data_IF_453973358569
#
_entry.id   IF_453973358569
#
_cell.length_a   1.000
_cell.length_b   1.000
_cell.length_c   1.000
_cell.angle_alpha   90.00
_cell.angle_beta   90.00
_cell.angle_gamma   90.00
#
_symmetry.space_group_name_H-M   'P 1'
#
loop_
_entity.id
_entity.type
_entity.pdbx_description
1 polymer ?
2 non-polymer ?
3 non-polymer ?
4 water ?
#
# COMPACT_ATOMS: atom_id res chain seq x y z
N UNK A 1 2.95 15.87 4.50
CA UNK A 1 3.61 14.68 3.90
C UNK A 1 3.15 14.38 2.48
N UNK A 2 3.95 13.61 1.75
CA UNK A 2 3.63 13.21 0.38
C UNK A 2 3.13 11.79 0.37
N UNK A 3 1.87 11.62 -0.04
CA UNK A 3 1.23 10.31 -0.09
C UNK A 3 1.10 9.82 -1.54
N UNK A 4 1.33 8.53 -1.75
CA UNK A 4 1.24 7.95 -3.09
C UNK A 4 0.21 6.83 -3.15
N UNK A 5 -0.65 6.90 -4.15
CA UNK A 5 -1.70 5.92 -4.39
C UNK A 5 -1.57 5.49 -5.85
N UNK A 6 -1.95 4.26 -6.16
CA UNK A 6 -1.89 3.78 -7.53
C UNK A 6 -3.26 3.19 -7.85
N UNK A 7 -3.85 3.60 -8.97
CA UNK A 7 -5.15 3.06 -9.33
C UNK A 7 -5.54 3.23 -10.79
N UNK A 8 -6.52 2.46 -11.22
CA UNK A 8 -7.05 2.57 -12.56
C UNK A 8 -8.51 3.02 -12.42
N UNK A 9 -9.18 3.28 -13.53
CA UNK A 9 -10.54 3.76 -13.48
C UNK A 9 -11.48 3.02 -12.51
N UNK A 10 -11.38 1.70 -12.47
CA UNK A 10 -12.22 0.86 -11.62
C UNK A 10 -12.18 1.22 -10.13
N UNK A 11 -11.02 1.61 -9.64
CA UNK A 11 -10.84 1.94 -8.23
C UNK A 11 -10.88 3.45 -7.92
N UNK A 12 -11.25 4.25 -8.91
CA UNK A 12 -11.26 5.70 -8.72
C UNK A 12 -12.09 6.18 -7.51
N UNK A 13 -13.30 5.65 -7.35
CA UNK A 13 -14.15 6.06 -6.23
C UNK A 13 -13.54 5.61 -4.91
N UNK A 14 -12.88 4.46 -4.92
CA UNK A 14 -12.27 3.97 -3.71
C UNK A 14 -11.03 4.80 -3.41
N UNK A 15 -10.28 5.16 -4.43
CA UNK A 15 -9.12 6.00 -4.23
C UNK A 15 -9.57 7.25 -3.45
N UNK A 16 -10.71 7.79 -3.85
CA UNK A 16 -11.27 8.98 -3.21
C UNK A 16 -11.46 8.77 -1.71
N UNK A 17 -12.13 7.68 -1.34
CA UNK A 17 -12.39 7.37 0.07
C UNK A 17 -11.11 7.18 0.90
N UNK A 18 -10.16 6.39 0.39
CA UNK A 18 -8.91 6.17 1.09
C UNK A 18 -8.18 7.50 1.24
N UNK A 19 -8.31 8.33 0.22
CA UNK A 19 -7.65 9.63 0.20
C UNK A 19 -8.21 10.53 1.30
N UNK A 20 -9.53 10.58 1.42
CA UNK A 20 -10.17 11.42 2.41
C UNK A 20 -9.86 10.97 3.84
N UNK A 21 -9.79 9.66 4.06
CA UNK A 21 -9.49 9.12 5.38
C UNK A 21 -8.13 9.65 5.83
N UNK A 22 -7.19 9.75 4.90
CA UNK A 22 -5.86 10.25 5.21
C UNK A 22 -5.95 11.69 5.69
N UNK A 23 -6.76 12.50 5.00
CA UNK A 23 -6.93 13.90 5.36
C UNK A 23 -7.57 14.02 6.74
N UNK A 24 -8.58 13.19 7.01
CA UNK A 24 -9.26 13.22 8.31
C UNK A 24 -8.34 12.87 9.46
N UNK A 25 -7.31 12.08 9.18
CA UNK A 25 -6.35 11.67 10.20
C UNK A 25 -5.23 12.70 10.35
N UNK A 26 -5.24 13.70 9.47
CA UNK A 26 -4.23 14.74 9.53
C UNK A 26 -4.83 16.13 9.32
N UNK A 27 -5.67 16.58 10.26
CA UNK A 27 -6.33 17.89 10.20
C UNK A 27 -5.39 19.09 10.01
N UNK A 28 -4.20 19.03 10.59
CA UNK A 28 -3.26 20.14 10.45
C UNK A 28 -2.00 19.81 9.66
N UNK A 29 -1.99 18.67 8.98
CA UNK A 29 -0.83 18.33 8.19
C UNK A 29 -1.11 18.47 6.70
N UNK A 30 -0.17 19.07 5.99
CA UNK A 30 -0.32 19.26 4.55
C UNK A 30 -0.11 17.93 3.82
N UNK A 31 -1.20 17.36 3.31
CA UNK A 31 -1.12 16.09 2.58
C UNK A 31 -1.03 16.33 1.08
N UNK A 32 0.09 15.91 0.48
CA UNK A 32 0.28 16.07 -0.96
C UNK A 32 0.08 14.72 -1.60
N UNK A 33 -0.99 14.60 -2.37
CA UNK A 33 -1.33 13.36 -3.06
C UNK A 33 -0.70 13.23 -4.45
N UNK A 34 -0.04 12.09 -4.68
CA UNK A 34 0.60 11.78 -5.98
C UNK A 34 -0.06 10.46 -6.39
N UNK A 35 -0.87 10.51 -7.45
CA UNK A 35 -1.59 9.32 -7.90
C UNK A 35 -1.03 8.75 -9.18
N UNK A 36 -0.71 7.46 -9.16
CA UNK A 36 -0.18 6.76 -10.33
C UNK A 36 -1.45 6.33 -11.07
N UNK A 37 -1.77 7.06 -12.13
CA UNK A 37 -2.97 6.84 -12.92
C UNK A 37 -2.79 5.90 -14.11
N UNK A 38 -3.46 4.75 -14.04
CA UNK A 38 -3.37 3.77 -15.11
C UNK A 38 -4.64 3.74 -15.97
N UNK A 39 -5.27 4.90 -16.13
CA UNK A 39 -6.46 4.97 -16.97
C UNK A 39 -7.70 5.54 -16.32
N UNK A 40 -7.52 6.47 -15.39
CA UNK A 40 -8.66 7.10 -14.74
C UNK A 40 -9.22 8.18 -15.67
N UNK A 41 -10.51 8.12 -15.95
CA UNK A 41 -11.11 9.10 -16.84
C UNK A 41 -11.04 10.49 -16.25
N UNK A 42 -11.13 11.50 -17.10
CA UNK A 42 -11.08 12.88 -16.67
C UNK A 42 -12.24 13.18 -15.73
N UNK A 43 -13.36 12.50 -15.95
CA UNK A 43 -14.53 12.72 -15.12
C UNK A 43 -14.21 12.16 -13.76
N UNK A 44 -13.57 10.98 -13.75
CA UNK A 44 -13.22 10.34 -12.49
C UNK A 44 -12.13 11.07 -11.68
N UNK A 45 -11.12 11.63 -12.34
CA UNK A 45 -10.12 12.35 -11.58
C UNK A 45 -10.66 13.69 -11.11
N UNK A 46 -11.66 14.21 -11.83
CA UNK A 46 -12.25 15.47 -11.46
C UNK A 46 -13.11 15.30 -10.22
N UNK A 47 -13.87 14.20 -10.14
CA UNK A 47 -14.71 13.93 -8.98
C UNK A 47 -13.85 13.64 -7.76
N UNK A 48 -12.72 12.97 -7.96
CA UNK A 48 -11.82 12.65 -6.86
C UNK A 48 -11.32 13.93 -6.20
N UNK A 49 -10.64 14.76 -6.99
CA UNK A 49 -10.09 16.02 -6.51
C UNK A 49 -11.17 16.89 -5.88
N UNK A 50 -12.38 16.81 -6.43
CA UNK A 50 -13.48 17.59 -5.89
C UNK A 50 -13.83 17.22 -4.43
N UNK A 51 -13.67 15.96 -4.07
CA UNK A 51 -13.98 15.49 -2.72
C UNK A 51 -12.92 15.74 -1.66
N UNK A 52 -11.77 16.25 -2.07
CA UNK A 52 -10.69 16.52 -1.12
C UNK A 52 -10.54 18.02 -0.79
N UNK A 53 -9.53 18.33 0.02
CA UNK A 53 -9.26 19.71 0.43
C UNK A 53 -8.74 20.57 -0.73
N UNK A 54 -9.03 21.86 -0.66
CA UNK A 54 -8.58 22.79 -1.70
C UNK A 54 -9.25 22.54 -3.05
N UNK A 55 -10.40 21.89 -3.02
CA UNK A 55 -11.08 21.58 -4.27
C UNK A 55 -10.19 20.70 -5.11
N UNK A 56 -9.30 19.95 -4.44
CA UNK A 56 -8.37 19.07 -5.12
C UNK A 56 -7.08 19.79 -5.41
N UNK A 57 -6.67 20.68 -4.51
CA UNK A 57 -5.45 21.43 -4.70
C UNK A 57 -4.18 20.62 -4.46
N UNK A 58 -4.21 19.68 -3.52
CA UNK A 58 -3.03 18.89 -3.24
C UNK A 58 -3.04 17.48 -3.80
N UNK A 59 -3.33 17.37 -5.09
CA UNK A 59 -3.32 16.07 -5.74
C UNK A 59 -2.98 16.22 -7.21
N UNK A 60 -2.01 15.44 -7.66
CA UNK A 60 -1.58 15.46 -9.05
C UNK A 60 -1.63 14.02 -9.57
N UNK A 61 -2.27 13.81 -10.73
CA UNK A 61 -2.35 12.46 -11.29
C UNK A 61 -1.18 12.26 -12.24
N UNK A 62 -0.41 11.20 -12.01
CA UNK A 62 0.74 10.91 -12.85
C UNK A 62 0.36 9.75 -13.78
N UNK A 63 0.37 9.98 -15.08
CA UNK A 63 0.03 8.94 -16.04
C UNK A 63 1.10 7.86 -16.07
N UNK A 64 0.67 6.61 -16.09
CA UNK A 64 1.58 5.48 -16.16
C UNK A 64 1.00 4.53 -17.20
N UNK A 65 1.85 3.71 -17.80
CA UNK A 65 1.37 2.77 -18.81
C UNK A 65 1.23 1.36 -18.25
N UNK A 66 -0.01 0.88 -18.11
CA UNK A 66 -0.22 -0.47 -17.59
C UNK A 66 0.43 -1.54 -18.47
N UNK A 67 0.53 -1.28 -19.77
CA UNK A 67 1.14 -2.24 -20.69
C UNK A 67 2.60 -2.50 -20.33
N UNK A 68 3.16 -1.63 -19.51
CA UNK A 68 4.56 -1.76 -19.10
C UNK A 68 4.83 -3.04 -18.31
N UNK A 69 3.80 -3.53 -17.62
CA UNK A 69 3.95 -4.70 -16.77
C UNK A 69 3.26 -5.93 -17.32
N UNK A 70 2.81 -5.82 -18.57
CA UNK A 70 2.10 -6.89 -19.25
C UNK A 70 2.72 -8.29 -19.10
N UNK A 71 4.02 -8.36 -18.86
CA UNK A 71 4.67 -9.65 -18.72
C UNK A 71 4.69 -10.23 -17.32
N UNK A 72 4.30 -9.42 -16.33
CA UNK A 72 4.29 -9.87 -14.94
C UNK A 72 3.05 -10.70 -14.60
N UNK A 73 3.23 -11.77 -13.80
CA UNK A 73 2.13 -12.65 -13.41
C UNK A 73 0.99 -11.92 -12.70
N UNK A 74 -0.23 -12.29 -13.05
CA UNK A 74 -1.44 -11.70 -12.48
C UNK A 74 -2.37 -12.83 -12.03
N UNK A 75 -1.89 -13.68 -11.12
CA UNK A 75 -2.68 -14.80 -10.63
C UNK A 75 -3.83 -14.45 -9.67
N UNK A 76 -3.61 -13.47 -8.80
CA UNK A 76 -4.63 -13.07 -7.84
C UNK A 76 -5.70 -12.24 -8.55
N UNK A 77 -6.87 -12.85 -8.73
CA UNK A 77 -8.02 -12.28 -9.43
C UNK A 77 -8.46 -10.85 -9.10
N UNK A 78 -8.64 -10.52 -7.83
CA UNK A 78 -9.10 -9.19 -7.44
C UNK A 78 -8.08 -8.07 -7.62
N UNK A 79 -6.90 -8.41 -8.11
CA UNK A 79 -5.86 -7.40 -8.33
C UNK A 79 -5.60 -7.21 -9.81
N UNK A 80 -5.48 -5.96 -10.25
CA UNK A 80 -5.20 -5.67 -11.66
C UNK A 80 -3.74 -5.31 -11.89
N UNK A 81 -3.38 -5.23 -13.16
CA UNK A 81 -2.01 -4.93 -13.56
C UNK A 81 -1.47 -3.66 -12.89
N UNK A 82 -2.37 -2.77 -12.49
CA UNK A 82 -1.96 -1.54 -11.85
C UNK A 82 -1.13 -1.77 -10.57
N UNK A 83 -1.24 -2.97 -10.01
CA UNK A 83 -0.51 -3.31 -8.79
C UNK A 83 1.03 -3.24 -8.94
N UNK A 84 1.52 -3.34 -10.18
CA UNK A 84 2.96 -3.29 -10.43
C UNK A 84 3.54 -1.90 -10.74
N UNK A 85 2.69 -0.88 -10.76
CA UNK A 85 3.15 0.48 -11.07
C UNK A 85 4.09 1.04 -10.02
N UNK A 86 3.89 0.64 -8.77
CA UNK A 86 4.73 1.13 -7.68
C UNK A 86 6.21 0.81 -7.95
N UNK A 87 6.47 -0.19 -8.79
CA UNK A 87 7.84 -0.58 -9.12
C UNK A 87 8.61 0.53 -9.82
N UNK A 88 7.89 1.45 -10.46
CA UNK A 88 8.52 2.57 -11.16
C UNK A 88 8.40 3.89 -10.42
N UNK A 89 8.30 3.82 -9.10
CA UNK A 89 8.17 5.01 -8.26
C UNK A 89 9.30 5.99 -8.58
N UNK A 90 10.53 5.49 -8.57
CA UNK A 90 11.69 6.32 -8.85
C UNK A 90 11.64 7.05 -10.18
N UNK A 91 10.79 6.59 -11.08
CA UNK A 91 10.65 7.22 -12.40
C UNK A 91 9.46 8.19 -12.48
N UNK A 92 8.41 7.91 -11.72
CA UNK A 92 7.19 8.74 -11.75
C UNK A 92 7.20 9.97 -10.84
N UNK A 93 8.10 10.01 -9.87
CA UNK A 93 8.11 11.14 -8.92
C UNK A 93 9.50 11.72 -8.72
N UNK A 94 9.65 13.01 -8.98
CA UNK A 94 10.94 13.68 -8.82
C UNK A 94 11.00 14.63 -7.63
N UNK A 95 9.92 15.37 -7.40
CA UNK A 95 9.86 16.36 -6.33
C UNK A 95 9.85 15.83 -4.89
N UNK A 96 10.29 14.60 -4.67
CA UNK A 96 10.33 14.04 -3.31
C UNK A 96 11.53 13.14 -3.07
N UNK A 97 12.06 13.19 -1.86
CA UNK A 97 13.17 12.31 -1.52
C UNK A 97 12.56 11.18 -0.71
N UNK A 98 11.29 11.35 -0.38
CA UNK A 98 10.56 10.37 0.42
C UNK A 98 9.06 10.49 0.25
N UNK A 99 8.40 9.35 0.05
CA UNK A 99 6.95 9.31 -0.10
C UNK A 99 6.42 8.12 0.67
N UNK A 100 5.13 8.13 0.98
CA UNK A 100 4.49 7.04 1.71
C UNK A 100 3.46 6.40 0.79
N UNK A 101 3.77 5.21 0.29
CA UNK A 101 2.87 4.48 -0.59
C UNK A 101 1.76 3.74 0.18
N UNK A 102 0.52 3.93 -0.27
CA UNK A 102 -0.64 3.28 0.34
C UNK A 102 -1.48 2.52 -0.69
N UNK A 103 -1.95 1.34 -0.32
CA UNK A 103 -2.80 0.56 -1.20
C UNK A 103 -4.18 1.24 -1.19
N UNK A 104 -4.95 1.10 -2.25
CA UNK A 104 -6.28 1.73 -2.28
C UNK A 104 -7.18 1.19 -1.18
N UNK A 105 -7.09 -0.11 -0.90
CA UNK A 105 -7.93 -0.75 0.12
C UNK A 105 -7.53 -0.51 1.58
N UNK A 106 -6.97 0.66 1.88
CA UNK A 106 -6.58 0.95 3.26
C UNK A 106 -7.52 1.99 3.84
N UNK A 107 -7.52 2.08 5.16
CA UNK A 107 -8.37 3.01 5.88
C UNK A 107 -7.52 3.54 7.01
N UNK A 108 -7.01 4.75 6.82
CA UNK A 108 -6.14 5.44 7.78
C UNK A 108 -6.92 5.99 8.96
N UNK A 109 -6.74 5.40 10.14
CA UNK A 109 -7.48 5.85 11.32
C UNK A 109 -6.73 6.82 12.24
N UNK A 110 -5.41 6.89 12.12
CA UNK A 110 -4.64 7.76 13.01
C UNK A 110 -3.41 8.33 12.35
N UNK A 111 -2.91 9.44 12.91
CA UNK A 111 -1.73 10.11 12.38
C UNK A 111 -0.72 9.10 11.83
N UNK A 112 -0.06 9.48 10.75
CA UNK A 112 0.93 8.64 10.08
C UNK A 112 2.31 9.23 10.24
N UNK A 113 2.39 10.40 10.87
CA UNK A 113 3.67 11.09 11.05
C UNK A 113 4.73 10.32 11.84
N UNK A 114 4.31 9.49 12.83
CA UNK A 114 5.35 8.76 13.56
C UNK A 114 6.05 7.78 12.61
N UNK A 115 5.28 7.24 11.66
CA UNK A 115 5.78 6.31 10.65
C UNK A 115 6.57 7.09 9.63
N UNK A 116 5.99 8.22 9.23
CA UNK A 116 6.58 9.13 8.27
C UNK A 116 7.94 9.62 8.80
N UNK A 117 7.97 10.10 10.04
CA UNK A 117 9.22 10.59 10.62
C UNK A 117 10.32 9.55 10.76
N UNK A 118 10.05 8.32 10.34
CA UNK A 118 11.07 7.29 10.45
C UNK A 118 12.27 7.64 9.61
N UNK A 119 13.45 7.37 10.14
CA UNK A 119 14.69 7.62 9.42
C UNK A 119 15.10 6.27 8.82
N UNK A 120 14.94 6.12 7.52
CA UNK A 120 15.27 4.89 6.81
C UNK A 120 16.78 4.75 6.56
N UNK A 121 17.56 5.68 7.10
CA UNK A 121 19.00 5.61 6.91
C UNK A 121 19.26 5.38 5.44
N UNK A 122 20.07 4.37 5.13
CA UNK A 122 20.40 4.07 3.74
C UNK A 122 19.61 2.87 3.21
N UNK A 123 18.56 2.48 3.93
CA UNK A 123 17.74 1.36 3.50
C UNK A 123 16.82 1.76 2.36
N UNK A 124 16.29 0.76 1.67
CA UNK A 124 15.39 0.97 0.55
C UNK A 124 14.01 1.51 0.95
N UNK A 125 13.48 0.98 2.06
CA UNK A 125 12.17 1.41 2.52
C UNK A 125 11.83 0.94 3.93
N UNK A 126 10.68 1.39 4.42
CA UNK A 126 10.19 1.01 5.72
C UNK A 126 8.84 0.36 5.45
N UNK A 127 8.57 -0.77 6.09
CA UNK A 127 7.31 -1.47 5.88
C UNK A 127 6.90 -2.36 7.06
N UNK A 128 5.66 -2.84 7.03
CA UNK A 128 5.16 -3.71 8.09
C UNK A 128 5.24 -5.17 7.69
N UNK A 129 5.55 -6.01 8.66
CA UNK A 129 5.66 -7.44 8.42
C UNK A 129 4.29 -8.03 8.08
N UNK A 130 4.31 -9.02 7.20
CA UNK A 130 3.09 -9.70 6.78
C UNK A 130 3.06 -11.04 7.50
N UNK A 131 2.10 -11.22 8.40
CA UNK A 131 1.98 -12.44 9.18
C UNK A 131 1.43 -13.61 8.37
N UNK A 132 0.47 -13.32 7.49
CA UNK A 132 -0.11 -14.37 6.70
C UNK A 132 0.95 -15.09 5.88
N UNK A 133 1.84 -14.32 5.28
CA UNK A 133 2.90 -14.90 4.47
C UNK A 133 4.02 -15.46 5.33
N UNK A 134 4.43 -14.68 6.34
CA UNK A 134 5.50 -15.07 7.24
C UNK A 134 5.28 -16.40 7.94
N UNK A 135 4.03 -16.76 8.21
CA UNK A 135 3.74 -18.00 8.89
C UNK A 135 3.41 -19.15 7.94
N UNK A 136 3.73 -18.99 6.66
CA UNK A 136 3.47 -20.05 5.71
C UNK A 136 4.79 -20.81 5.56
N UNK A 137 5.15 -21.53 6.62
CA UNK A 137 6.38 -22.31 6.66
C UNK A 137 6.92 -22.69 5.28
N UNK A 138 8.16 -22.29 5.00
CA UNK A 138 8.79 -22.64 3.73
C UNK A 138 8.62 -21.78 2.50
N UNK A 139 7.70 -20.81 2.51
CA UNK A 139 7.48 -19.97 1.33
C UNK A 139 8.52 -18.86 1.14
N UNK A 140 8.66 -18.04 2.17
CA UNK A 140 9.60 -16.93 2.15
C UNK A 140 10.94 -17.32 1.58
N UNK A 141 11.33 -18.58 1.82
CA UNK A 141 12.60 -19.09 1.34
C UNK A 141 12.62 -19.42 -0.15
N UNK A 142 11.46 -19.68 -0.75
CA UNK A 142 11.40 -19.99 -2.17
C UNK A 142 11.88 -18.79 -2.99
N UNK A 143 11.76 -17.59 -2.44
CA UNK A 143 12.22 -16.40 -3.17
C UNK A 143 13.62 -15.94 -2.76
N UNK A 144 14.34 -16.80 -2.03
CA UNK A 144 15.69 -16.47 -1.62
C UNK A 144 15.88 -15.77 -0.29
N UNK A 145 14.82 -15.58 0.48
CA UNK A 145 14.95 -14.91 1.78
C UNK A 145 15.40 -15.86 2.89
N UNK A 146 16.04 -15.30 3.90
CA UNK A 146 16.52 -16.09 5.05
C UNK A 146 15.48 -16.08 6.17
N UNK A 147 15.54 -17.06 7.05
CA UNK A 147 14.57 -17.12 8.15
C UNK A 147 14.61 -15.84 8.98
N UNK A 148 15.78 -15.20 9.02
CA UNK A 148 15.93 -13.97 9.78
C UNK A 148 15.45 -12.73 9.05
N UNK A 149 15.28 -12.83 7.73
CA UNK A 149 14.78 -11.70 6.94
C UNK A 149 13.26 -11.80 6.97
N UNK A 150 12.58 -10.70 7.29
CA UNK A 150 11.13 -10.74 7.41
C UNK A 150 10.34 -10.26 6.20
N UNK A 151 9.40 -11.09 5.77
CA UNK A 151 8.60 -10.76 4.61
C UNK A 151 7.61 -9.67 4.99
N UNK A 152 7.60 -8.60 4.19
CA UNK A 152 6.70 -7.50 4.46
C UNK A 152 5.60 -7.40 3.45
N UNK A 153 4.51 -6.73 3.86
CA UNK A 153 3.36 -6.50 3.01
C UNK A 153 3.62 -5.20 2.24
N UNK A 154 3.24 -5.15 0.96
CA UNK A 154 3.47 -3.96 0.14
C UNK A 154 2.31 -2.97 0.11
N UNK A 155 1.37 -3.11 1.03
CA UNK A 155 0.22 -2.22 1.08
C UNK A 155 0.49 -0.86 1.70
N UNK A 156 1.53 -0.79 2.52
CA UNK A 156 1.91 0.46 3.18
C UNK A 156 3.42 0.56 3.06
N UNK A 157 3.91 1.66 2.51
CA UNK A 157 5.37 1.79 2.32
C UNK A 157 5.97 3.18 2.42
N UNK A 158 7.02 3.28 3.21
CA UNK A 158 7.73 4.53 3.35
C UNK A 158 8.93 4.27 2.46
N UNK A 159 8.92 4.88 1.30
CA UNK A 159 9.98 4.68 0.33
C UNK A 159 11.02 5.79 0.31
N UNK A 160 12.28 5.37 0.29
CA UNK A 160 13.43 6.26 0.24
C UNK A 160 13.63 6.55 -1.24
N UNK A 161 12.83 7.46 -1.79
CA UNK A 161 12.91 7.77 -3.22
C UNK A 161 14.30 8.15 -3.74
N UNK A 162 14.99 9.04 -3.05
CA UNK A 162 16.32 9.47 -3.48
C UNK A 162 17.23 8.29 -3.80
N UNK A 163 17.16 7.23 -2.98
CA UNK A 163 17.98 6.05 -3.22
C UNK A 163 17.42 5.26 -4.39
N UNK A 164 16.10 5.21 -4.49
CA UNK A 164 15.46 4.49 -5.58
C UNK A 164 15.82 5.11 -6.93
N UNK A 165 15.86 6.43 -6.98
CA UNK A 165 16.19 7.15 -8.21
C UNK A 165 17.60 6.85 -8.68
N UNK A 166 18.44 6.38 -7.76
CA UNK A 166 19.83 6.05 -8.08
C UNK A 166 19.91 4.72 -8.84
N UNK A 167 18.98 3.82 -8.57
CA UNK A 167 18.98 2.50 -9.20
C UNK A 167 17.86 2.32 -10.22
N UNK A 168 18.00 1.31 -11.08
CA UNK A 168 17.01 1.01 -12.10
C UNK A 168 16.09 -0.12 -11.61
N UNK A 169 15.22 0.23 -10.67
CA UNK A 169 14.27 -0.70 -10.06
C UNK A 169 13.40 -1.51 -11.03
N UNK A 170 13.00 -0.90 -12.14
CA UNK A 170 12.18 -1.66 -13.07
C UNK A 170 12.98 -2.74 -13.80
N UNK A 171 14.28 -2.53 -14.02
CA UNK A 171 15.09 -3.54 -14.70
C UNK A 171 15.42 -4.67 -13.74
N UNK A 172 15.67 -4.31 -12.49
CA UNK A 172 15.97 -5.29 -11.45
C UNK A 172 14.71 -6.12 -11.17
N UNK A 173 13.53 -5.51 -11.34
CA UNK A 173 12.27 -6.22 -11.12
C UNK A 173 12.09 -7.21 -12.26
N UNK A 174 12.41 -6.77 -13.47
CA UNK A 174 12.30 -7.63 -14.63
C UNK A 174 13.23 -8.82 -14.48
N UNK A 175 14.48 -8.53 -14.11
CA UNK A 175 15.48 -9.57 -13.89
C UNK A 175 15.01 -10.57 -12.84
N UNK A 176 14.59 -10.05 -11.70
CA UNK A 176 14.12 -10.90 -10.62
C UNK A 176 12.93 -11.75 -11.10
N UNK A 177 11.95 -11.10 -11.72
CA UNK A 177 10.77 -11.81 -12.19
C UNK A 177 11.11 -12.91 -13.20
N UNK A 178 12.31 -12.86 -13.75
CA UNK A 178 12.69 -13.88 -14.71
C UNK A 178 13.35 -15.01 -13.92
N UNK A 179 13.90 -14.64 -12.78
CA UNK A 179 14.57 -15.59 -11.92
C UNK A 179 13.55 -16.41 -11.09
N UNK A 180 12.55 -15.75 -10.54
CA UNK A 180 11.57 -16.44 -9.70
C UNK A 180 10.14 -16.51 -10.26
N UNK A 181 10.02 -16.42 -11.57
CA UNK A 181 8.72 -16.49 -12.24
C UNK A 181 7.87 -17.74 -11.95
N UNK A 182 8.52 -18.90 -11.83
CA UNK A 182 7.80 -20.15 -11.60
C UNK A 182 7.72 -20.55 -10.12
N UNK A 183 7.51 -19.57 -9.25
CA UNK A 183 7.44 -19.84 -7.81
C UNK A 183 6.75 -18.74 -7.02
N UNK A 184 6.94 -17.49 -7.45
CA UNK A 184 6.33 -16.38 -6.75
C UNK A 184 4.82 -16.56 -6.75
N UNK A 185 4.17 -16.06 -5.70
CA UNK A 185 2.72 -16.22 -5.59
C UNK A 185 2.06 -14.93 -5.14
N UNK A 186 2.86 -13.91 -4.89
CA UNK A 186 2.29 -12.66 -4.42
C UNK A 186 2.64 -11.44 -5.27
N UNK A 187 3.12 -11.70 -6.48
CA UNK A 187 3.42 -10.64 -7.42
C UNK A 187 4.33 -9.51 -6.94
N UNK A 188 3.98 -8.27 -7.25
CA UNK A 188 4.79 -7.13 -6.87
C UNK A 188 5.28 -7.19 -5.42
N UNK A 189 4.53 -7.90 -4.58
CA UNK A 189 4.89 -8.06 -3.18
C UNK A 189 6.14 -8.94 -3.06
N UNK A 190 6.27 -9.88 -3.99
CA UNK A 190 7.40 -10.79 -4.05
C UNK A 190 8.61 -10.06 -4.60
N UNK A 191 8.39 -9.27 -5.63
CA UNK A 191 9.48 -8.52 -6.25
C UNK A 191 10.18 -7.63 -5.24
N UNK A 192 9.38 -6.86 -4.51
CA UNK A 192 9.90 -5.95 -3.50
C UNK A 192 10.68 -6.66 -2.41
N UNK A 193 10.14 -7.79 -1.94
CA UNK A 193 10.80 -8.57 -0.89
C UNK A 193 12.13 -9.17 -1.36
N UNK A 194 12.13 -9.76 -2.54
CA UNK A 194 13.35 -10.37 -3.05
C UNK A 194 14.44 -9.34 -3.25
N UNK A 195 14.06 -8.25 -3.93
CA UNK A 195 14.98 -7.16 -4.23
C UNK A 195 15.57 -6.41 -3.03
N UNK A 196 14.77 -6.19 -1.98
CA UNK A 196 15.24 -5.44 -0.83
C UNK A 196 15.47 -6.19 0.48
N UNK A 197 15.44 -7.51 0.43
CA UNK A 197 15.67 -8.30 1.63
C UNK A 197 16.99 -7.91 2.28
N UNK A 198 16.97 -7.75 3.60
CA UNK A 198 18.20 -7.38 4.29
C UNK A 198 18.44 -5.88 4.30
N UNK A 199 17.59 -5.13 3.61
CA UNK A 199 17.75 -3.68 3.59
C UNK A 199 16.44 -2.95 3.84
N UNK A 200 15.62 -3.52 4.72
CA UNK A 200 14.32 -2.95 5.04
C UNK A 200 14.20 -2.56 6.51
N UNK A 201 13.58 -1.41 6.77
CA UNK A 201 13.34 -0.97 8.14
C UNK A 201 11.92 -1.42 8.39
N UNK A 202 11.65 -2.01 9.55
CA UNK A 202 10.30 -2.45 9.85
C UNK A 202 9.62 -1.49 10.81
N UNK A 203 8.32 -1.32 10.61
CA UNK A 203 7.50 -0.44 11.44
C UNK A 203 6.50 -1.32 12.19
N UNK A 204 5.93 -0.80 13.29
CA UNK A 204 4.98 -1.58 14.06
C UNK A 204 3.79 -1.92 13.18
N UNK A 205 3.10 -3.01 13.49
CA UNK A 205 1.94 -3.44 12.72
C UNK A 205 0.72 -2.51 12.83
N UNK A 206 0.84 -1.43 13.60
CA UNK A 206 -0.26 -0.50 13.73
C UNK A 206 -0.39 0.30 12.44
N UNK A 207 0.67 0.36 11.64
CA UNK A 207 0.61 1.12 10.41
C UNK A 207 0.22 0.26 9.20
N UNK A 208 -0.20 -0.97 9.48
CA UNK A 208 -0.64 -1.89 8.44
C UNK A 208 -1.42 -3.02 9.10
N UNK A 209 -2.52 -2.65 9.74
CA UNK A 209 -3.36 -3.62 10.44
C UNK A 209 -4.21 -4.43 9.44
N UNK A 210 -3.87 -5.71 9.28
CA UNK A 210 -4.61 -6.58 8.35
C UNK A 210 -5.43 -7.66 9.07
N UNK A 211 -6.23 -8.44 8.32
CA UNK A 211 -7.03 -9.50 8.94
C UNK A 211 -6.20 -10.44 9.82
N UNK A 212 -5.06 -10.89 9.29
CA UNK A 212 -4.17 -11.78 10.02
C UNK A 212 -3.66 -11.12 11.31
N UNK A 213 -3.39 -9.82 11.25
CA UNK A 213 -2.93 -9.11 12.43
C UNK A 213 -4.07 -9.14 13.44
N UNK A 214 -5.27 -8.83 12.95
CA UNK A 214 -6.45 -8.83 13.79
C UNK A 214 -6.61 -10.19 14.47
N UNK A 215 -6.76 -11.23 13.67
CA UNK A 215 -6.91 -12.60 14.17
C UNK A 215 -5.94 -12.90 15.29
N UNK A 216 -4.72 -12.40 15.17
CA UNK A 216 -3.71 -12.65 16.19
C UNK A 216 -4.04 -11.97 17.51
N UNK A 217 -4.78 -10.88 17.47
CA UNK A 217 -5.18 -10.17 18.68
C UNK A 217 -5.84 -11.17 19.61
N UNK A 218 -6.37 -12.24 19.01
CA UNK A 218 -7.02 -13.29 19.78
C UNK A 218 -6.04 -14.45 20.04
N UNK A 219 -4.82 -14.12 20.44
CA UNK A 219 -3.82 -15.12 20.74
C UNK A 219 -4.31 -15.98 21.90
N UNK A 222 0.65 -17.71 17.25
CA UNK A 222 1.59 -17.60 18.35
C UNK A 222 3.02 -17.25 17.88
N UNK A 223 3.19 -16.02 17.41
CA UNK A 223 4.47 -15.49 16.92
C UNK A 223 5.37 -16.50 16.19
N UNK A 224 5.57 -16.28 14.90
CA UNK A 224 6.38 -17.16 14.07
C UNK A 224 7.86 -17.18 14.51
N UNK A 225 8.23 -16.26 15.40
CA UNK A 225 9.61 -16.19 15.85
C UNK A 225 9.72 -15.78 17.32
N UNK A 226 10.92 -15.91 17.85
CA UNK A 226 11.21 -15.56 19.24
C UNK A 226 12.02 -14.27 19.25
N UNK A 227 12.62 -13.97 18.10
CA UNK A 227 13.40 -12.76 17.93
C UNK A 227 12.64 -11.59 18.55
N UNK A 228 13.25 -10.90 19.52
CA UNK A 228 12.59 -9.76 20.16
C UNK A 228 12.14 -8.67 19.20
N UNK A 229 12.91 -8.43 18.15
CA UNK A 229 12.56 -7.39 17.19
C UNK A 229 11.25 -7.71 16.48
N UNK A 230 11.14 -8.93 15.98
CA UNK A 230 9.94 -9.39 15.27
C UNK A 230 8.72 -9.24 16.17
N UNK A 231 8.81 -9.80 17.38
CA UNK A 231 7.72 -9.73 18.34
C UNK A 231 7.35 -8.27 18.63
N UNK A 232 8.36 -7.42 18.70
CA UNK A 232 8.14 -6.02 18.97
C UNK A 232 7.37 -5.37 17.81
N UNK A 233 7.74 -5.74 16.58
CA UNK A 233 7.10 -5.18 15.40
C UNK A 233 5.71 -5.72 15.10
N UNK A 234 5.55 -7.03 15.20
CA UNK A 234 4.28 -7.67 14.91
C UNK A 234 3.28 -7.47 16.03
N UNK A 235 3.72 -6.79 17.09
CA UNK A 235 2.83 -6.50 18.20
C UNK A 235 2.27 -5.12 17.93
N UNK A 236 1.01 -5.07 17.54
CA UNK A 236 0.39 -3.79 17.26
C UNK A 236 0.28 -2.95 18.51
N UNK A 237 0.82 -1.73 18.45
CA UNK A 237 0.73 -0.80 19.56
C UNK A 237 -0.52 0.05 19.29
N UNK A 238 -1.59 -0.23 20.02
CA UNK A 238 -2.83 0.50 19.88
C UNK A 238 -2.59 2.01 20.03
N UNK A 239 -3.41 2.83 19.37
CA UNK A 239 -4.53 2.43 18.51
C UNK A 239 -4.08 2.12 17.07
N UNK A 240 -4.91 1.37 16.35
CA UNK A 240 -4.61 1.04 14.97
C UNK A 240 -4.58 2.34 14.18
N UNK A 241 -3.51 2.56 13.41
CA UNK A 241 -3.37 3.78 12.61
C UNK A 241 -3.78 3.54 11.15
N UNK A 242 -3.56 2.31 10.68
CA UNK A 242 -3.92 1.94 9.33
C UNK A 242 -4.53 0.57 9.22
N UNK A 243 -5.78 0.52 8.74
CA UNK A 243 -6.47 -0.74 8.53
C UNK A 243 -6.23 -1.12 7.06
N UNK A 244 -5.71 -2.31 6.81
CA UNK A 244 -5.46 -2.75 5.43
C UNK A 244 -6.31 -3.97 5.14
N UNK A 245 -7.34 -3.79 4.32
CA UNK A 245 -8.25 -4.87 3.99
C UNK A 245 -7.73 -5.83 2.94
N UNK A 246 -6.52 -6.30 3.24
CA UNK A 246 -5.78 -7.25 2.44
C UNK A 246 -6.72 -8.42 2.03
N UNK A 247 -6.49 -9.00 0.86
CA UNK A 247 -7.32 -10.11 0.40
C UNK A 247 -8.56 -9.76 -0.42
N UNK A 248 -9.35 -10.76 -0.81
CA UNK A 248 -10.57 -10.61 -1.60
C UNK A 248 -11.73 -9.80 -0.99
N UNK A 249 -11.79 -9.73 0.33
CA UNK A 249 -12.89 -9.02 1.01
C UNK A 249 -12.55 -7.56 1.31
N UNK A 250 -13.25 -6.65 0.64
CA UNK A 250 -13.01 -5.23 0.80
C UNK A 250 -14.17 -4.55 1.55
N UNK A 251 -13.88 -3.46 2.29
CA UNK A 251 -14.90 -2.72 3.04
C UNK A 251 -16.01 -2.16 2.17
N UNK A 252 -15.81 -2.15 0.86
CA UNK A 252 -16.82 -1.65 -0.05
C UNK A 252 -17.67 -2.79 -0.61
N UNK A 253 -17.30 -4.01 -0.24
CA UNK A 253 -18.04 -5.19 -0.69
C UNK A 253 -19.27 -5.44 0.17
N UNK A 254 -20.03 -6.45 -0.23
CA UNK A 254 -21.24 -6.83 0.48
C UNK A 254 -20.88 -7.85 1.55
N UNK A 255 -21.47 -7.70 2.72
CA UNK A 255 -21.23 -8.63 3.80
C UNK A 255 -19.77 -8.59 4.24
N UNK A 256 -19.22 -7.39 4.43
CA UNK A 256 -17.85 -7.32 4.88
C UNK A 256 -17.87 -7.42 6.40
N UNK A 257 -17.16 -8.42 6.91
CA UNK A 257 -17.08 -8.67 8.34
C UNK A 257 -15.77 -8.17 8.92
N UNK A 258 -14.89 -7.68 8.07
CA UNK A 258 -13.59 -7.16 8.49
C UNK A 258 -13.74 -6.01 9.48
N UNK A 259 -12.91 -6.04 10.52
CA UNK A 259 -12.91 -5.01 11.55
C UNK A 259 -12.85 -3.59 11.01
N UNK A 260 -13.50 -2.67 11.70
CA UNK A 260 -13.50 -1.27 11.32
C UNK A 260 -13.99 -0.90 9.94
N UNK A 261 -14.61 -1.86 9.24
CA UNK A 261 -15.09 -1.61 7.88
C UNK A 261 -16.21 -0.55 7.76
N UNK A 262 -16.81 -0.16 8.88
CA UNK A 262 -17.88 0.85 8.86
C UNK A 262 -17.36 2.25 8.51
N UNK A 263 -16.12 2.54 8.90
CA UNK A 263 -15.54 3.85 8.64
C UNK A 263 -15.55 4.17 7.15
N UNK A 264 -15.56 3.13 6.31
CA UNK A 264 -15.58 3.32 4.87
C UNK A 264 -16.86 4.06 4.51
N UNK A 265 -18.00 3.51 4.95
CA UNK A 265 -19.30 4.11 4.70
C UNK A 265 -19.39 5.48 5.36
N UNK A 266 -18.92 5.56 6.60
CA UNK A 266 -18.93 6.82 7.34
C UNK A 266 -18.28 7.93 6.49
N UNK A 267 -17.23 7.57 5.77
CA UNK A 267 -16.49 8.50 4.93
C UNK A 267 -17.12 8.63 3.55
N UNK A 268 -17.75 7.55 3.10
CA UNK A 268 -18.42 7.55 1.80
C UNK A 268 -19.61 8.49 1.90
N UNK A 269 -20.36 8.38 2.99
CA UNK A 269 -21.52 9.22 3.19
C UNK A 269 -21.18 10.66 3.55
N UNK A 270 -19.89 10.96 3.64
CA UNK A 270 -19.45 12.31 3.97
C UNK A 270 -18.84 13.04 2.77
N UNK A 271 -18.76 12.35 1.64
CA UNK A 271 -18.20 12.95 0.43
C UNK A 271 -18.92 14.21 0.01
N UNK A 272 -18.19 15.11 -0.64
CA UNK A 272 -18.74 16.35 -1.15
C UNK A 272 -19.49 16.10 -2.46
N UNK A 273 -18.80 15.43 -3.38
CA UNK A 273 -19.35 15.13 -4.71
C UNK A 273 -19.32 13.64 -5.05
N UNK A 274 -20.50 13.09 -5.32
CA UNK A 274 -20.64 11.68 -5.67
C UNK A 274 -21.35 11.56 -7.03
N UNK A 275 -20.61 11.19 -8.08
CA UNK A 275 -21.11 11.02 -9.45
C UNK A 275 -22.11 9.88 -9.52
N UNK A 276 -23.13 10.01 -10.35
CA UNK A 276 -24.12 8.95 -10.46
C UNK A 276 -23.47 7.58 -10.57
N UNK A 277 -22.46 7.46 -11.42
CA UNK A 277 -21.77 6.19 -11.63
C UNK A 277 -21.04 5.64 -10.40
N UNK A 278 -20.95 6.43 -9.35
CA UNK A 278 -20.29 5.97 -8.13
C UNK A 278 -21.32 5.43 -7.14
N UNK A 279 -22.59 5.83 -7.31
CA UNK A 279 -23.66 5.39 -6.41
C UNK A 279 -23.56 3.92 -6.06
N UNK A 280 -23.39 3.08 -7.08
CA UNK A 280 -23.26 1.66 -6.83
C UNK A 280 -22.08 1.33 -5.93
N UNK A 281 -20.87 1.45 -6.48
CA UNK A 281 -19.62 1.18 -5.78
C UNK A 281 -19.67 1.52 -4.28
N UNK A 282 -20.47 2.53 -3.94
CA UNK A 282 -20.59 2.97 -2.56
C UNK A 282 -21.97 2.70 -1.94
X LIG B 1 -4.11 -4.02 -0.51
X LIG C 1 -5.86 -2.14 -8.21
X LIG C 1 -6.63 -1.14 -8.89
X LIG C 1 -7.85 -1.63 -9.43
X LIG C 1 -8.36 -3.00 -9.36
X LIG C 1 -7.55 -3.99 -8.65
X LIG C 1 -6.37 -3.57 -8.11
X LIG C 1 -6.27 -0.01 -8.99
X LIG C 1 -9.43 -3.24 -9.89
X LIG C 1 -4.47 -1.93 -7.51
X LIG C 1 -4.55 -0.94 -6.38
X LIG C 1 -3.42 -0.13 -6.40
X LIG C 1 -4.66 -1.78 -5.15
X LIG C 1 -3.53 -2.71 -5.45
X LIG C 1 -3.82 -3.03 -6.87
X LIG C 1 -4.33 -1.10 -3.94
X LIG C 1 -3.36 -4.18 -5.34
X LIG C 1 -4.34 -5.03 -4.66
X LIG C 1 -5.26 -5.02 -3.39
X LIG C 1 -5.19 -3.82 -2.54
X LIG C 1 -6.64 -5.28 -3.90
X LIG C 1 -4.29 -6.20 -2.98
X LIG C 1 -4.21 -7.07 -1.70
X LIG C 1 -3.96 -6.07 -0.66
X LIG C 1 -5.51 -7.70 -1.60
X LIG C 1 -3.10 -8.18 -1.52
X LIG C 1 -1.69 -8.57 -1.34
X LIG C 1 -0.95 -7.45 -0.59
X LIG C 1 -0.93 -6.16 -1.47
X LIG C 1 -0.17 -6.41 -2.82
X LIG C 1 -0.96 -7.58 -3.50
X LIG C 1 -0.27 -7.95 -4.80
X LIG C 1 -1.63 -7.26 0.65
X LIG C 1 -0.25 -5.10 -0.77
X LIG C 1 1.23 -6.80 -2.50
X LIG C 1 -0.99 -8.81 -2.65
X LIG C 1 -0.70 -8.97 -5.68
#
# INVERSE_FOLDING_TARGET
MDIVFAADDNYAAYLCVAAKSVEAAHPDTEIRFHVLDAGISEANRAAVAANLRGGGGNIRFIDVNPEDFAGFPLNIRHISITTYARLKLGEYIADCDKVLYLDIDVLVRDSLTPLWDTDLGDNWLGACIDLFVERQEGYKQKIGMADGEYYFNAGVLLINLKKWRRHDIFKMSCEWVEQYKDVMQYQDEDILNGLFKGGVCYANSRFNFMPTNYAFMANRFASRHTDPLYRDRTNTVMPVAVSHYCGPAKPWHRDCTAWGAERFTELAGSLTTVPEEWRGKLAVPHRMFSTKRMLQRWRRKLSARFLRKIY
MN MN
UPF N1 C2 N3 C4 C5 C6 O2 O4 C1D C2D O2' C3D C4D O4D O3D C5D O5D PA O1A O2A O3A PB O1B O2B O3B C1' C2' C3' C4' C5' C6' F2' O3' O4' O5' O6'
#
